data_IF_203201090235
#
_entry.id   IF_203201090235
#
_cell.length_a   1.000
_cell.length_b   1.000
_cell.length_c   1.000
_cell.angle_alpha   90.00
_cell.angle_beta   90.00
_cell.angle_gamma   90.00
#
_symmetry.space_group_name_H-M   'P 1'
#
loop_
_entity.id
_entity.type
_entity.pdbx_description
1 polymer ?
#
# COMPACT_ATOMS: atom_id res chain seq x y z
N UNK A 1 55.13 -8.94 -14.07
CA UNK A 1 55.63 -8.01 -12.20
C UNK A 1 53.79 -8.33 -12.29
N UNK A 2 53.81 -10.04 -11.48
CA UNK A 2 54.30 -9.96 -10.14
C UNK A 2 53.35 -9.45 -9.02
N UNK A 3 51.86 -10.02 -8.69
CA UNK A 3 51.60 -10.05 -7.34
C UNK A 3 51.92 -8.51 -6.06
N UNK A 4 50.73 -8.20 -5.57
CA UNK A 4 49.65 -8.99 -4.52
C UNK A 4 48.90 -8.00 -4.43
N UNK A 5 47.71 -8.84 -3.83
CA UNK A 5 46.41 -8.75 -2.89
C UNK A 5 47.01 -8.86 -1.82
N UNK A 6 45.63 -7.67 -1.07
CA UNK A 6 46.31 -7.26 0.49
C UNK A 6 44.98 -7.95 1.36
N UNK A 7 45.05 -8.76 2.31
CA UNK A 7 44.51 -9.14 2.75
C UNK A 7 44.15 -8.12 4.48
N UNK A 8 43.13 -7.95 4.92
CA UNK A 8 42.94 -7.20 6.06
C UNK A 8 42.12 -7.54 6.61
N UNK A 9 42.65 -8.95 7.54
CA UNK A 9 42.04 -9.21 8.65
C UNK A 9 40.87 -8.61 9.32
N UNK A 10 39.71 -10.34 9.87
CA UNK A 10 38.57 -9.67 10.31
C UNK A 10 38.86 -9.41 12.04
N UNK A 11 37.87 -8.86 12.82
CA UNK A 11 38.39 -8.89 14.11
C UNK A 11 37.56 -9.20 14.84
N UNK A 12 37.23 -9.88 15.27
CA UNK A 12 36.03 -10.97 16.11
C UNK A 12 36.29 -10.56 17.59
N UNK A 13 35.43 -9.41 18.00
CA UNK A 13 35.33 -9.10 18.87
C UNK A 13 34.64 -10.41 20.09
N UNK A 14 35.11 -10.96 20.94
CA UNK A 14 34.18 -11.44 21.88
C UNK A 14 33.84 -10.53 22.89
N UNK A 15 32.56 -10.53 23.54
CA UNK A 15 31.91 -9.66 24.51
C UNK A 15 31.23 -10.69 25.12
N UNK A 16 31.92 -11.17 25.88
CA UNK A 16 31.24 -12.10 27.51
C UNK A 16 30.32 -11.68 28.22
N UNK A 17 29.08 -12.42 28.85
CA UNK A 17 28.03 -12.05 29.77
C UNK A 17 27.01 -11.10 29.68
N UNK A 18 25.95 -11.13 30.00
CA UNK A 18 25.45 -11.19 30.83
C UNK A 18 24.21 -12.17 30.98
N UNK A 19 23.74 -13.25 31.65
CA UNK A 19 22.43 -14.27 31.51
C UNK A 19 21.36 -13.07 32.47
N UNK A 20 20.80 -12.32 32.09
CA UNK A 20 19.85 -12.57 33.27
C UNK A 20 18.44 -12.85 33.58
N UNK A 21 18.41 -14.02 34.09
CA UNK A 21 17.04 -15.17 33.81
C UNK A 21 16.38 -13.82 35.06
N UNK A 22 14.90 -13.75 34.48
CA UNK A 22 14.04 -12.73 35.15
C UNK A 22 12.73 -14.21 35.31
N UNK A 23 12.89 -15.13 36.18
CA UNK A 23 11.14 -16.03 36.08
C UNK A 23 10.40 -15.16 37.08
N UNK A 24 9.49 -14.74 36.33
CA UNK A 24 8.09 -13.75 36.85
C UNK A 24 7.24 -14.80 37.47
N UNK A 25 7.32 -15.58 37.99
CA UNK A 25 5.99 -16.35 38.98
C UNK A 25 4.79 -15.87 38.94
N UNK A 26 3.70 -15.75 38.23
CA UNK A 26 2.45 -15.53 39.07
C UNK A 26 1.26 -16.27 39.08
N UNK A 27 1.56 -16.51 39.99
CA UNK A 27 0.26 -17.23 41.11
C UNK A 27 -0.85 -17.38 40.84
N UNK A 28 -1.67 -18.03 40.09
CA UNK A 28 -3.09 -18.11 39.62
C UNK A 28 -3.74 -18.56 40.84
N UNK A 29 -4.51 -17.43 41.70
CA UNK A 29 -5.25 -17.06 42.74
C UNK A 29 -6.81 -17.95 42.20
N UNK A 30 -6.66 -19.16 42.84
CA UNK A 30 -8.34 -20.34 42.57
C UNK A 30 -9.12 -19.09 43.47
N UNK A 31 -10.53 -18.34 43.51
CA UNK A 31 -11.38 -18.18 44.69
C UNK A 31 -12.38 -19.03 44.03
N UNK A 32 -13.17 -20.18 44.93
CA UNK A 32 -14.07 -20.83 44.46
C UNK A 32 -15.02 -19.67 45.76
N UNK A 33 -16.35 -19.78 45.13
CA UNK A 33 -17.62 -19.38 46.09
C UNK A 33 -18.69 -19.55 45.95
N UNK A 34 -19.81 -20.56 45.97
CA UNK A 34 -20.62 -21.56 45.45
C UNK A 34 -21.67 -20.49 45.46
N UNK A 35 -23.26 -20.59 45.12
CA UNK A 35 -24.26 -20.66 45.22
C UNK A 35 -25.13 -19.06 45.33
N UNK A 36 -26.06 -19.51 44.40
CA UNK A 36 -27.37 -19.87 44.48
C UNK A 36 -28.49 -19.19 43.59
N UNK A 37 -29.51 -19.66 43.31
CA UNK A 37 -29.79 -20.43 41.99
C UNK A 37 -31.24 -19.04 41.87
N UNK A 38 -31.81 -19.00 41.03
CA UNK A 38 -33.19 -18.36 40.39
C UNK A 38 -33.25 -18.23 39.00
N UNK A 39 -34.51 -19.14 38.40
CA UNK A 39 -34.97 -19.23 36.86
C UNK A 39 -35.84 -18.12 37.13
N UNK A 40 -35.43 -17.21 35.79
CA UNK A 40 -36.55 -17.46 35.08
C UNK A 40 -36.21 -17.08 33.40
N UNK A 41 -36.89 -17.39 32.65
CA UNK A 41 -36.89 -17.61 31.11
C UNK A 41 -37.37 -16.02 30.23
N UNK A 42 -37.11 -15.51 29.36
CA UNK A 42 -36.81 -15.36 28.08
C UNK A 42 -36.10 -14.97 27.14
N UNK A 43 -36.49 -15.52 26.34
CA UNK A 43 -35.72 -15.72 24.93
C UNK A 43 -35.44 -13.97 23.95
N UNK A 44 -34.34 -14.03 23.59
CA UNK A 44 -34.73 -12.88 22.57
C UNK A 44 -33.01 -12.87 21.99
N UNK A 45 -32.78 -12.94 20.59
CA UNK A 45 -32.01 -12.34 19.87
C UNK A 45 -30.74 -12.19 20.37
N UNK A 46 -29.81 -13.71 19.38
CA UNK A 46 -28.38 -13.59 18.83
C UNK A 46 -27.88 -12.39 18.02
N UNK A 47 -27.62 -11.24 19.18
CA UNK A 47 -26.87 -10.48 18.25
C UNK A 47 -25.39 -11.15 17.76
N UNK A 48 -25.04 -11.11 16.45
CA UNK A 48 -23.89 -11.44 15.85
C UNK A 48 -23.21 -10.02 16.11
N UNK A 49 -21.90 -11.12 17.09
CA UNK A 49 -20.58 -10.48 17.71
C UNK A 49 -19.73 -10.04 16.58
N UNK A 50 -19.74 -9.30 15.71
CA UNK A 50 -18.27 -8.61 14.82
C UNK A 50 -17.70 -8.61 15.71
N UNK A 51 -16.79 -9.95 15.51
CA UNK A 51 -15.48 -10.22 16.19
C UNK A 51 -14.30 -8.92 15.59
N UNK A 52 -14.23 -7.77 16.04
CA UNK A 52 -13.48 -6.83 15.92
C UNK A 52 -11.84 -7.67 15.75
N UNK A 53 -11.47 -7.98 14.69
CA UNK A 53 -10.22 -8.16 14.54
C UNK A 53 -9.22 -7.03 14.74
N UNK A 54 -7.89 -6.95 15.46
CA UNK A 54 -7.13 -6.32 15.95
C UNK A 54 -6.83 -5.78 14.26
N UNK A 55 -7.08 -4.32 13.58
CA UNK A 55 -6.47 -3.85 12.55
C UNK A 55 -4.92 -3.33 13.05
N UNK A 56 -4.36 -4.23 12.29
CA UNK A 56 -2.93 -3.84 12.16
C UNK A 56 -2.53 -2.79 11.55
N UNK A 57 -2.18 -2.12 12.21
CA UNK A 57 -2.56 -0.01 11.92
C UNK A 57 -0.78 -0.30 11.19
N UNK A 58 -1.32 -0.04 9.77
CA UNK A 58 -0.15 0.10 8.48
C UNK A 58 0.01 1.81 8.35
N UNK A 59 0.88 2.17 8.55
CA UNK A 59 1.16 3.67 8.51
C UNK A 59 1.56 3.60 6.64
N UNK A 60 0.44 4.86 6.56
CA UNK A 60 0.80 5.48 4.79
C UNK A 60 0.65 6.50 4.94
N UNK A 61 1.72 7.45 4.02
CA UNK A 61 1.93 8.58 4.14
C UNK A 61 0.82 9.44 3.29
N UNK A 62 -0.27 9.18 2.85
CA UNK A 62 -1.93 9.54 2.34
C UNK A 62 -1.95 11.06 3.03
N UNK A 63 -1.41 11.55 4.32
CA UNK A 63 -1.84 12.88 4.78
C UNK A 63 -1.28 13.98 4.41
N UNK A 64 0.23 13.62 3.95
CA UNK A 64 0.74 14.65 3.34
C UNK A 64 0.40 15.10 1.83
N UNK A 65 -0.32 14.33 1.01
CA UNK A 65 -0.87 14.05 -0.15
C UNK A 65 -2.31 14.81 0.05
N UNK A 66 -3.10 14.74 1.08
CA UNK A 66 -4.12 15.10 1.29
C UNK A 66 -4.44 16.70 1.51
N UNK A 67 -3.34 17.20 1.71
CA UNK A 67 -3.61 18.75 1.82
C UNK A 67 -4.15 19.61 0.83
N UNK A 68 -3.34 18.98 -0.42
CA UNK A 68 -4.08 19.39 -2.02
C UNK A 68 -4.88 18.65 -2.66
N UNK A 69 -5.55 17.24 -2.40
CA UNK A 69 -5.41 16.11 -2.97
C UNK A 69 -6.71 15.75 -2.48
N UNK A 70 -7.24 16.57 -1.33
CA UNK A 70 -8.24 15.76 0.06
C UNK A 70 -9.24 15.21 -1.39
N UNK A 71 -9.76 15.00 -2.47
CA UNK A 71 -11.10 14.62 -3.31
C UNK A 71 -10.38 13.17 -2.93
N UNK A 72 -9.56 12.69 -2.66
CA UNK A 72 -8.79 11.25 -2.91
C UNK A 72 -9.03 10.00 -1.47
N UNK A 73 -9.43 11.24 -0.24
CA UNK A 73 -9.26 10.31 0.38
C UNK A 73 -10.57 9.06 0.80
N UNK A 74 -11.93 9.50 0.51
CA UNK A 74 -12.65 8.65 0.67
C UNK A 74 -12.87 7.84 -1.05
N UNK A 75 -11.56 8.56 -2.27
CA UNK A 75 -11.86 7.83 -3.72
C UNK A 75 -11.60 6.05 -3.15
N UNK A 76 -12.56 5.05 -3.98
CA UNK A 76 -12.14 4.34 -4.06
C UNK A 76 -10.90 3.34 -4.17
N UNK A 77 -10.17 3.70 -5.18
CA UNK A 77 -8.93 3.09 -5.69
C UNK A 77 -7.84 3.76 -4.22
N UNK A 78 -7.71 4.82 -3.81
CA UNK A 78 -7.01 5.27 -2.65
C UNK A 78 -7.30 4.47 -0.82
N UNK A 79 -8.64 4.74 -1.15
CA UNK A 79 -9.73 4.21 0.55
C UNK A 79 -8.82 2.73 0.25
N UNK A 80 -9.40 2.13 -0.66
CA UNK A 80 -8.58 -0.05 -0.40
C UNK A 80 -7.47 0.08 -0.66
N UNK A 81 -6.64 1.10 -1.11
CA UNK A 81 -5.19 0.63 -0.95
C UNK A 81 -4.82 0.74 0.41
N UNK A 82 -5.20 1.63 0.72
CA UNK A 82 -4.53 2.38 2.24
C UNK A 82 -5.22 1.28 3.38
N UNK A 83 -6.28 0.13 3.16
CA UNK A 83 -6.82 -0.59 3.88
C UNK A 83 -5.78 -1.63 4.15
N UNK A 84 -4.85 -1.56 2.67
CA UNK A 84 -3.75 -2.72 1.98
C UNK A 84 -2.75 -2.21 2.84
N UNK A 85 -2.41 -0.96 3.26
CA UNK A 85 -1.24 -0.55 3.62
C UNK A 85 -0.27 0.26 2.38
N UNK A 86 -0.75 0.76 1.31
CA UNK A 86 -0.33 1.16 0.13
C UNK A 86 -0.99 2.09 0.02
N UNK A 87 0.14 3.29 0.39
CA UNK A 87 -0.18 5.05 0.50
C UNK A 87 -0.14 5.48 -0.98
N UNK A 88 -0.58 7.03 -1.37
CA UNK A 88 -0.27 7.54 -2.29
C UNK A 88 1.47 7.49 -2.48
N UNK A 89 2.45 7.60 -1.62
CA UNK A 89 3.32 7.53 -1.65
C UNK A 89 4.38 6.40 -2.80
N UNK A 90 3.43 5.44 -2.54
CA UNK A 90 3.87 3.63 -2.98
C UNK A 90 3.72 3.83 -4.46
N UNK A 91 3.28 4.72 -5.04
CA UNK A 91 2.47 5.00 -6.61
C UNK A 91 3.04 6.00 -7.19
N UNK A 92 2.89 7.23 -6.20
CA UNK A 92 3.31 8.22 -7.08
C UNK A 92 4.49 9.02 -6.14
N UNK A 93 5.45 7.95 -5.46
CA UNK A 93 6.89 8.38 -4.82
C UNK A 93 6.23 9.64 -3.69
N UNK A 94 6.84 9.41 -2.44
CA UNK A 94 7.25 10.74 -1.59
C UNK A 94 7.11 11.87 -2.05
N UNK A 95 7.28 12.13 -3.41
CA UNK A 95 7.08 13.79 -3.91
C UNK A 95 7.45 14.65 -3.10
N UNK A 96 8.96 14.90 -2.07
CA UNK A 96 8.81 15.86 -1.21
C UNK A 96 8.79 17.42 -1.88
N UNK A 97 9.67 17.25 -3.22
CA UNK A 97 9.75 18.53 -3.57
C UNK A 97 8.44 18.89 -4.40
N UNK A 98 7.62 18.22 -4.84
CA UNK A 98 6.26 18.55 -5.51
C UNK A 98 5.34 19.09 -4.32
N UNK A 99 5.42 18.49 -3.18
CA UNK A 99 4.27 18.64 -1.92
C UNK A 99 5.15 20.20 -1.18
N UNK A 100 6.22 20.29 -1.64
CA UNK A 100 6.65 21.86 -1.03
C UNK A 100 7.13 22.94 -1.71
N UNK A 101 5.98 22.91 -3.00
CA UNK A 101 6.01 23.63 -3.88
C UNK A 101 4.97 24.20 -4.38
N UNK A 102 5.04 25.67 -3.77
CA UNK A 102 3.09 26.13 -3.90
C UNK A 102 2.91 26.67 -4.93
N UNK A 103 3.85 27.04 -6.03
CA UNK A 103 3.58 27.63 -7.38
C UNK A 103 2.83 26.25 -8.03
N UNK A 104 2.76 25.00 -7.51
CA UNK A 104 2.60 24.07 -8.54
C UNK A 104 3.36 23.22 -9.65
N UNK A 105 4.59 24.00 -9.87
CA UNK A 105 5.46 23.68 -11.49
C UNK A 105 6.13 22.63 -11.31
N UNK A 106 6.20 21.84 -10.39
CA UNK A 106 7.16 20.73 -9.41
C UNK A 106 6.25 19.63 -9.85
N UNK A 107 6.52 18.77 -11.05
CA UNK A 107 5.56 17.25 -10.93
C UNK A 107 5.84 16.34 -9.94
N UNK A 108 5.17 15.89 -9.16
CA UNK A 108 4.82 14.50 -8.59
C UNK A 108 6.56 13.86 -8.63
N UNK A 109 7.28 12.97 -8.31
CA UNK A 109 8.10 11.73 -8.67
C UNK A 109 7.79 10.69 -9.97
N UNK A 110 7.03 10.22 -9.37
CA UNK A 110 5.61 9.25 -10.60
C UNK A 110 4.84 10.07 -11.27
N UNK A 111 4.62 9.99 -12.37
CA UNK A 111 2.95 10.16 -13.17
C UNK A 111 3.26 8.78 -13.94
N UNK A 112 1.74 8.77 -14.33
CA UNK A 112 1.85 7.16 -15.28
C UNK A 112 0.81 7.67 -16.86
N UNK A 113 1.41 7.66 -17.51
CA UNK A 113 1.58 7.50 -18.94
C UNK A 113 0.56 6.40 -19.62
N UNK A 114 -0.52 6.31 -20.33
CA UNK A 114 -1.36 5.30 -20.38
C UNK A 114 -0.86 3.84 -20.48
N UNK A 115 0.27 3.69 -21.37
CA UNK A 115 0.65 2.79 -21.53
C UNK A 115 1.60 2.07 -20.45
N UNK A 116 2.11 2.58 -19.37
CA UNK A 116 2.86 2.51 -18.12
C UNK A 116 0.95 2.24 -16.92
N UNK A 117 0.11 2.34 -17.01
CA UNK A 117 -0.78 2.12 -15.97
C UNK A 117 -0.60 0.61 -15.80
N UNK A 118 -1.14 0.09 -16.58
CA UNK A 118 -1.56 -1.62 -16.73
C UNK A 118 -0.27 -2.56 -16.09
N UNK A 119 0.77 -2.07 -16.68
CA UNK A 119 1.65 -2.71 -15.98
C UNK A 119 2.05 -2.35 -14.37
N UNK A 120 1.75 -1.18 -14.34
CA UNK A 120 2.69 -0.73 -12.17
C UNK A 120 0.97 -1.57 -11.56
N UNK A 121 -0.32 -1.50 -12.14
CA UNK A 121 -1.25 -2.04 -11.69
C UNK A 121 -0.66 -3.17 -11.09
N UNK A 122 -0.46 -4.84 -12.26
CA UNK A 122 0.09 -5.66 -12.25
C UNK A 122 1.46 -6.20 -11.15
N UNK A 123 1.97 -4.92 -10.55
CA UNK A 123 3.29 -5.37 -9.71
C UNK A 123 2.38 -5.83 -8.61
N UNK A 124 1.61 -5.75 -8.53
CA UNK A 124 0.52 -6.59 -6.97
C UNK A 124 -0.75 -6.86 -7.75
N UNK A 125 -0.97 -6.81 -8.72
CA UNK A 125 -2.17 -7.86 -9.38
C UNK A 125 -1.74 -8.33 -10.79
N UNK A 126 -0.71 -9.69 -10.10
CA UNK A 126 -0.43 -10.63 -10.91
C UNK A 126 -1.19 -10.98 -11.45
N UNK A 127 -1.02 -11.08 -13.00
CA UNK A 127 -1.69 -11.92 -14.51
C UNK A 127 -1.99 -13.29 -13.89
N UNK A 128 -1.72 -14.31 -13.73
CA UNK A 128 -2.12 -15.49 -13.11
C UNK A 128 -3.24 -15.38 -11.93
N UNK A 129 -3.41 -14.40 -10.79
CA UNK A 129 -4.22 -14.02 -10.11
C UNK A 129 -5.81 -13.61 -10.53
N UNK A 130 -5.54 -12.67 -11.40
CA UNK A 130 -6.56 -11.99 -12.01
C UNK A 130 -7.21 -12.29 -13.48
N UNK A 131 -6.65 -13.54 -14.24
CA UNK A 131 -7.15 -13.77 -15.46
C UNK A 131 -8.16 -14.34 -15.00
N UNK A 132 -8.51 -15.13 -13.67
CA UNK A 132 -9.87 -15.46 -13.91
C UNK A 132 -11.48 -15.04 -14.08
N UNK A 133 -11.05 -13.67 -13.96
CA UNK A 133 -12.13 -12.53 -13.90
C UNK A 133 -12.53 -12.71 -15.44
N UNK A 134 -13.46 -13.19 -15.87
CA UNK A 134 -13.96 -12.95 -17.34
C UNK A 134 -13.73 -11.57 -18.33
N UNK A 135 -13.92 -10.37 -17.51
CA UNK A 135 -14.30 -8.58 -17.79
C UNK A 135 -12.86 -8.72 -18.17
N UNK A 136 -11.71 -9.40 -17.12
CA UNK A 136 -10.22 -9.26 -17.86
C UNK A 136 -9.62 -9.41 -18.82
N UNK A 137 -10.51 -10.57 -19.81
CA UNK A 137 -9.92 -11.56 -20.61
C UNK A 137 -9.25 -10.89 -21.39
N UNK A 138 -9.72 -9.71 -22.34
CA UNK A 138 -9.16 -9.15 -23.89
C UNK A 138 -8.33 -7.97 -22.73
N UNK A 139 -8.47 -7.51 -22.15
CA UNK A 139 -6.86 -6.87 -21.43
C UNK A 139 -5.78 -7.64 -21.27
N UNK A 140 -5.98 -9.06 -20.40
CA UNK A 140 -4.94 -9.71 -20.43
C UNK A 140 -4.39 -10.61 -21.40
N UNK A 141 -5.54 -10.86 -22.71
CA UNK A 141 -4.95 -10.84 -23.93
C UNK A 141 -3.95 -10.44 -24.67
N UNK A 142 -3.79 -8.78 -24.28
CA UNK A 142 -3.27 -7.87 -25.11
C UNK A 142 -1.02 -8.26 -24.14
N UNK A 143 -0.24 -7.45 -25.01
CA UNK A 143 0.94 -7.88 -24.22
C UNK A 143 1.16 -8.77 -23.28
N UNK A 144 2.01 -9.57 -24.04
CA UNK A 144 2.86 -10.72 -23.05
C UNK A 144 3.24 -10.75 -22.55
N UNK A 145 4.22 -9.64 -22.83
CA UNK A 145 5.73 -8.80 -22.34
C UNK A 145 5.94 -7.14 -22.22
N UNK A 146 6.70 -7.02 -21.95
CA UNK A 146 7.12 -5.15 -21.87
C UNK A 146 7.57 -4.56 -23.37
N UNK A 147 7.94 -5.86 -24.15
CA UNK A 147 8.21 -4.82 -25.42
C UNK A 147 7.00 -5.16 -26.36
N UNK A 148 5.98 -5.88 -26.11
CA UNK A 148 5.13 -5.81 -26.71
C UNK A 148 4.37 -4.88 -27.05
N UNK A 149 3.35 -4.25 -28.47
CA UNK A 149 2.67 -3.09 -28.30
C UNK A 149 1.54 -3.55 -28.47
N UNK A 150 0.90 -3.32 -26.90
CA UNK A 150 -0.65 -3.09 -26.63
C UNK A 150 -0.92 -2.75 -27.80
N UNK A 151 -2.41 -4.15 -28.53
CA UNK A 151 -3.72 -3.58 -29.51
C UNK A 151 -4.65 -3.00 -28.86
N UNK A 152 -4.44 -3.12 -27.34
CA UNK A 152 -5.77 -2.73 -26.36
C UNK A 152 -5.41 -1.63 -25.41
N UNK A 153 -6.34 -0.48 -25.75
CA UNK A 153 -6.57 0.67 -25.28
C UNK A 153 -6.96 0.67 -24.16
N UNK A 154 -7.80 0.15 -23.55
CA UNK A 154 -7.98 -0.07 -22.14
C UNK A 154 -7.16 0.18 -20.94
N UNK A 155 -7.17 0.61 -20.04
CA UNK A 155 -6.54 0.80 -18.27
C UNK A 155 -7.60 0.34 -17.38
N UNK A 156 -6.96 -0.24 -16.59
CA UNK A 156 -6.92 -1.00 -15.57
C UNK A 156 -7.94 0.25 -14.89
N UNK A 157 -7.75 1.58 -14.64
CA UNK A 157 -8.25 2.77 -14.50
C UNK A 157 -9.82 3.40 -15.00
N UNK A 158 -9.81 2.68 -15.74
CA UNK A 158 -10.89 2.85 -17.06
C UNK A 158 -12.53 2.16 -16.36
N UNK A 159 -11.87 1.54 -15.48
CA UNK A 159 -13.43 0.75 -14.30
C UNK A 159 -12.84 0.59 -12.95
N UNK A 160 -11.68 0.39 -12.72
CA UNK A 160 -11.29 0.48 -11.28
C UNK A 160 -10.82 1.54 -10.34
N UNK A 161 -10.66 2.65 -10.83
CA UNK A 161 -10.28 3.92 -10.95
C UNK A 161 -11.07 5.17 -11.85
N UNK A 162 -11.84 5.28 -12.23
CA UNK A 162 -12.63 6.38 -12.99
C UNK A 162 -12.33 7.81 -12.62
N UNK A 163 -12.32 7.49 -10.75
CA UNK A 163 -12.70 8.90 -10.39
C UNK A 163 -11.33 9.49 -9.91
N UNK A 164 -9.85 8.32 -10.01
CA UNK A 164 -8.71 8.53 -9.39
C UNK A 164 -7.96 9.65 -10.56
N UNK A 165 -8.38 10.69 -10.82
CA UNK A 165 -8.20 11.33 -11.27
C UNK A 165 -8.22 13.30 -11.16
N UNK A 166 -6.88 14.04 -11.46
CA UNK A 166 -7.31 15.37 -11.23
C UNK A 166 -7.99 16.06 -12.59
N UNK A 167 -9.40 15.90 -12.95
CA UNK A 167 -10.37 17.23 -13.95
C UNK A 167 -9.68 17.62 -14.74
N UNK A 168 -9.50 18.42 -13.26
CA UNK A 168 -9.23 20.04 -14.38
C UNK A 168 -7.57 20.97 -14.20
N UNK A 169 -6.92 20.98 -14.79
CA UNK A 169 -5.74 20.70 -14.16
C UNK A 169 -5.20 22.36 -15.37
N UNK A 170 -4.58 23.30 -14.84
CA UNK A 170 -3.61 24.33 -15.16
C UNK A 170 -2.46 23.85 -15.37
N UNK A 171 -1.88 23.18 -14.89
CA UNK A 171 -0.47 22.62 -15.45
C UNK A 171 -0.67 21.60 -15.94
N UNK A 172 0.56 21.42 -16.87
CA UNK A 172 0.29 20.32 -18.09
C UNK A 172 1.69 19.42 -18.19
N UNK A 173 2.18 18.33 -17.41
CA UNK A 173 3.41 17.84 -17.58
C UNK A 173 3.64 16.70 -18.69
N UNK A 174 5.02 16.67 -19.25
CA UNK A 174 4.84 15.16 -20.15
C UNK A 174 4.92 13.77 -19.12
N UNK A 175 3.66 13.13 -19.01
CA UNK A 175 3.66 12.11 -17.78
C UNK A 175 4.83 11.39 -17.88
N UNK A 176 5.45 10.80 -18.51
CA UNK A 176 6.61 9.68 -18.87
C UNK A 176 8.21 10.78 -18.65
N UNK A 177 7.72 11.82 -18.66
CA UNK A 177 9.35 12.76 -18.30
C UNK A 177 9.44 13.43 -17.30
N UNK A 178 8.06 14.10 -16.68
CA UNK A 178 7.90 15.74 -15.52
C UNK A 178 8.22 16.39 -16.17
N UNK A 179 8.96 16.68 -17.56
CA UNK A 179 8.92 18.22 -18.42
C UNK A 179 7.57 18.86 -18.34
N UNK A 180 7.69 19.94 -17.81
CA UNK A 180 6.62 20.86 -17.93
C UNK A 180 6.23 21.40 -19.28
N UNK A 181 5.59 21.14 -19.90
CA UNK A 181 4.58 21.54 -21.37
C UNK A 181 3.74 23.06 -21.41
N UNK A 182 2.79 23.63 -20.17
CA UNK A 182 1.78 24.40 -20.26
C UNK A 182 1.95 25.00 -18.54
N UNK A 183 1.27 25.95 -18.24
CA UNK A 183 1.00 26.78 -16.85
C UNK A 183 -0.01 27.72 -17.16
#
# INVERSE_FOLDING_TARGET
>A
MIVTKSQVVTVVGFIMSSLLVFTASCSFEKKTSDDSTLKQNEEISIGRQDKEQPKKETFVANAFCSACHYAFGDEKLASTHELAGIGCERCHGESERHRSDEDNVTPPEIMYPKERINPTCMMCHPRNEIKHVSRHQSLLAGVETIFDKSTNQKNCTDCHAKEHRINVRTIHWNKATGELLEK
#
